data_IF_031769782413
#
_entry.id   IF_031769782413
#
_cell.length_a   1.000
_cell.length_b   1.000
_cell.length_c   1.000
_cell.angle_alpha   90.00
_cell.angle_beta   90.00
_cell.angle_gamma   90.00
#
_symmetry.space_group_name_H-M   'P 1'
#
loop_
_entity.id
_entity.type
_entity.pdbx_description
1 polymer ?
#
# COMPACT_ATOMS: atom_id res chain seq x y z
N UNK A 1 -12.68 12.56 -4.56
CA UNK A 1 -11.26 13.63 -4.00
C UNK A 1 -10.08 13.57 -4.09
N UNK A 2 -10.52 15.11 -4.84
CA UNK A 2 -8.80 14.82 -5.31
C UNK A 2 -7.61 15.10 -4.19
N UNK A 3 -7.76 15.14 -3.26
CA UNK A 3 -6.55 15.29 -1.90
C UNK A 3 -5.21 14.08 -2.49
N UNK A 4 -3.89 14.58 -2.03
CA UNK A 4 -3.28 13.84 -1.89
C UNK A 4 -2.98 13.33 -0.56
N UNK A 5 -2.22 11.83 -0.15
CA UNK A 5 -2.03 10.86 0.45
C UNK A 5 -1.46 11.73 1.45
N UNK A 6 -1.71 11.72 3.58
CA UNK A 6 -1.41 12.53 4.34
C UNK A 6 0.12 11.89 4.34
N UNK A 7 1.30 12.61 4.58
CA UNK A 7 2.35 12.31 4.86
C UNK A 7 2.56 12.55 6.15
N UNK A 8 2.08 10.99 6.74
CA UNK A 8 2.90 10.32 8.67
C UNK A 8 3.90 10.70 9.37
N UNK A 9 5.09 10.00 8.04
CA UNK A 9 6.61 10.26 8.42
C UNK A 9 7.11 10.88 7.18
N UNK A 10 8.41 10.74 7.27
CA UNK A 10 9.16 11.79 6.27
C UNK A 10 9.35 10.51 4.95
N UNK A 11 9.06 9.12 5.97
CA UNK A 11 8.95 8.11 4.55
C UNK A 11 7.97 7.28 4.04
N UNK A 12 7.09 8.21 4.72
CA UNK A 12 5.71 7.35 4.56
C UNK A 12 4.17 8.25 4.54
N UNK A 13 3.02 8.18 3.60
CA UNK A 13 2.17 8.27 3.48
C UNK A 13 1.22 7.14 3.91
N UNK A 14 0.17 7.48 4.56
CA UNK A 14 -0.94 6.98 4.35
C UNK A 14 -2.19 7.91 3.36
N UNK A 15 -3.00 6.77 2.75
CA UNK A 15 -3.71 6.89 1.56
C UNK A 15 -5.13 6.05 1.83
N UNK A 16 -5.71 6.53 0.90
CA UNK A 16 -7.06 5.10 0.56
C UNK A 16 -6.73 4.66 -0.65
N UNK A 17 -7.59 3.91 -1.33
CA UNK A 17 -7.49 2.94 -1.93
C UNK A 17 -7.35 3.67 -3.81
N UNK A 18 -7.79 4.77 -3.92
CA UNK A 18 -8.01 5.79 -4.83
C UNK A 18 -6.55 5.96 -4.87
N UNK A 19 -5.68 6.89 -3.97
CA UNK A 19 -4.05 7.45 -4.21
C UNK A 19 -3.68 6.24 -4.20
N UNK A 20 -3.46 4.66 -4.27
CA UNK A 20 -3.10 3.30 -4.43
C UNK A 20 -2.86 2.77 -6.01
N UNK A 21 -4.19 3.03 -6.15
CA UNK A 21 -4.53 3.12 -7.56
C UNK A 21 -4.52 4.07 -8.84
N UNK A 22 -3.49 5.36 -8.12
CA UNK A 22 -2.94 6.25 -9.11
C UNK A 22 -1.37 5.63 -9.62
N UNK A 23 -0.80 5.29 -10.16
CA UNK A 23 0.56 5.23 -10.81
C UNK A 23 1.56 5.98 -11.12
N UNK A 24 0.45 7.24 -11.45
CA UNK A 24 1.33 8.51 -11.72
C UNK A 24 1.79 9.38 -10.33
N UNK A 25 0.70 9.50 -9.72
CA UNK A 25 0.77 10.00 -8.41
C UNK A 25 2.13 9.57 -7.67
N UNK A 26 2.14 8.16 -7.41
CA UNK A 26 3.22 7.16 -6.57
C UNK A 26 4.49 7.76 -7.28
N UNK A 27 4.58 7.93 -8.26
CA UNK A 27 5.86 8.18 -8.95
C UNK A 27 6.33 9.25 -8.82
N UNK A 28 5.24 10.75 -8.60
CA UNK A 28 5.80 11.59 -8.60
C UNK A 28 5.97 12.00 -7.04
N UNK A 29 5.42 11.26 -5.80
CA UNK A 29 5.44 11.19 -4.81
C UNK A 29 6.65 10.54 -4.17
N UNK A 30 7.38 9.95 -5.12
CA UNK A 30 8.85 8.76 -5.00
C UNK A 30 8.02 7.30 -3.79
N UNK A 31 6.68 7.37 -4.35
CA UNK A 31 6.71 6.01 -3.55
C UNK A 31 6.76 4.41 -4.19
N UNK A 32 7.88 4.04 -3.59
CA UNK A 32 8.62 2.33 -4.35
C UNK A 32 7.58 1.66 -3.61
N UNK A 33 7.25 1.38 -2.30
CA UNK A 33 6.42 0.46 -2.07
C UNK A 33 5.03 0.35 -1.25
N UNK A 34 3.90 -0.40 -1.44
CA UNK A 34 3.00 0.05 -0.94
C UNK A 34 1.99 -1.34 -0.11
N UNK A 35 1.71 -0.63 1.10
CA UNK A 35 1.11 -1.69 2.06
C UNK A 35 -0.57 -1.34 2.14
N UNK A 36 -1.18 -2.58 1.60
CA UNK A 36 -2.66 -2.63 1.21
C UNK A 36 -3.16 -3.03 2.80
N UNK A 37 -4.03 -2.55 3.87
CA UNK A 37 -5.16 -3.25 4.66
C UNK A 37 -6.25 -3.72 4.75
N UNK A 38 -6.57 -4.60 3.98
CA UNK A 38 -7.68 -4.97 4.03
C UNK A 38 -8.11 -4.83 2.66
N UNK A 39 -7.75 -4.00 1.92
CA UNK A 39 -8.28 -3.62 0.18
C UNK A 39 -7.34 -3.79 -0.63
N UNK A 40 -7.63 -4.31 -1.66
CA UNK A 40 -6.56 -5.00 -2.86
C UNK A 40 -6.43 -3.85 -3.74
N UNK A 41 -5.17 -3.84 -4.60
CA UNK A 41 -5.22 -3.42 -5.53
C UNK A 41 -5.37 -3.82 -6.49
N UNK A 42 -6.16 -2.76 -7.78
CA UNK A 42 -7.28 -3.03 -8.92
C UNK A 42 -6.22 -2.74 -9.72
N UNK A 43 -4.74 -3.04 -9.54
CA UNK A 43 -4.23 -2.83 -11.20
C UNK A 43 -4.09 -3.68 -12.22
N UNK A 44 -4.18 -3.48 -13.61
CA UNK A 44 -4.53 -4.15 -14.47
C UNK A 44 -3.06 -4.76 -14.80
N UNK A 45 -3.40 -6.21 -15.36
CA UNK A 45 -1.90 -6.87 -15.29
C UNK A 45 -1.12 -6.23 -16.84
N UNK A 46 -1.46 -5.33 -17.47
CA UNK A 46 -1.22 -4.53 -18.30
C UNK A 46 -0.01 -3.49 -17.45
N UNK A 47 -1.03 -2.56 -16.66
CA UNK A 47 -0.39 -1.20 -16.22
C UNK A 47 0.59 -2.11 -14.87
N UNK A 48 0.61 -3.43 -14.36
CA UNK A 48 1.70 -3.86 -13.21
C UNK A 48 2.86 -4.08 -14.22
N UNK A 49 2.57 -4.69 -15.73
CA UNK A 49 3.81 -5.07 -16.76
C UNK A 49 4.60 -3.38 -16.94
N UNK A 50 3.65 -2.70 -17.03
CA UNK A 50 4.49 -1.56 -17.76
C UNK A 50 5.09 -0.45 -17.00
N UNK A 51 4.47 -0.89 -15.21
CA UNK A 51 5.50 -0.38 -14.37
C UNK A 51 7.00 -1.00 -13.98
N UNK A 52 6.88 -1.82 -14.11
CA UNK A 52 8.00 -2.93 -13.82
C UNK A 52 8.19 -3.18 -12.58
N UNK A 53 7.01 -3.06 -11.69
CA UNK A 53 6.66 -3.04 -9.81
C UNK A 53 7.20 -4.35 -9.77
N UNK A 54 7.92 -4.53 -9.00
CA UNK A 54 8.68 -5.79 -7.93
C UNK A 54 7.46 -6.54 -7.18
N UNK A 55 7.12 -7.75 -7.48
CA UNK A 55 5.94 -8.01 -6.70
C UNK A 55 6.58 -8.05 -5.17
N UNK A 56 7.75 -8.18 -4.21
CA UNK A 56 7.60 -7.73 -2.89
C UNK A 56 7.85 -5.91 -2.53
N UNK A 57 7.30 -5.18 -3.46
CA UNK A 57 6.97 -3.85 -3.13
C UNK A 57 5.45 -3.32 -2.88
N UNK A 58 4.97 -4.71 -3.09
CA UNK A 58 3.22 -5.16 -2.51
C UNK A 58 3.46 -6.09 -1.46
N UNK A 59 2.78 -5.06 -0.55
CA UNK A 59 2.12 -6.21 0.59
C UNK A 59 1.20 -6.19 0.70
N UNK A 60 -0.06 -7.17 0.58
CA UNK A 60 -1.22 -7.47 1.00
C UNK A 60 -1.44 -7.80 2.19
N UNK A 61 -2.26 -7.15 3.51
CA UNK A 61 -2.84 -7.97 4.37
C UNK A 61 -4.08 -8.02 4.61
N UNK A 62 -4.35 -9.73 4.29
CA UNK A 62 -6.40 -10.18 3.89
C UNK A 62 -6.31 -10.07 5.34
N UNK A 63 -8.18 -10.02 5.77
CA UNK A 63 -8.90 -11.01 6.41
C UNK A 63 -8.76 -9.93 7.76
N UNK A 64 -8.53 -8.69 7.38
CA UNK A 64 -8.69 -7.56 8.59
C UNK A 64 -10.15 -7.31 8.11
N UNK A 65 -10.86 -7.72 9.13
CA UNK A 65 -12.47 -7.24 9.10
C UNK A 65 -12.15 -5.90 10.11
N UNK A 66 -12.88 -4.56 9.68
CA UNK A 66 -12.88 -3.15 9.91
C UNK A 66 -14.26 -3.89 11.59
N UNK A 67 -14.22 -4.79 11.73
CA UNK A 67 -15.40 -5.03 12.64
C UNK A 67 -15.08 -4.75 14.29
N UNK A 68 -13.79 -4.71 14.67
CA UNK A 68 -13.45 -4.20 16.40
C UNK A 68 -13.07 -5.62 16.78
N UNK A 69 -12.94 -6.72 16.21
CA UNK A 69 -13.34 -8.15 16.85
C UNK A 69 -11.84 -8.85 16.54
N UNK A 70 -11.29 -8.75 14.60
CA UNK A 70 -10.28 -9.93 14.56
C UNK A 70 -9.06 -8.92 14.69
N UNK A 71 -7.97 -9.04 15.62
CA UNK A 71 -6.80 -9.35 15.81
C UNK A 71 -5.62 -8.87 14.73
N UNK A 72 -5.27 -7.35 14.53
CA UNK A 72 -3.90 -7.70 13.92
C UNK A 72 -3.14 -8.23 13.64
N UNK A 73 -2.65 -8.56 15.33
CA UNK A 73 -1.14 -8.82 15.50
C UNK A 73 -0.64 -9.82 14.97
N UNK A 74 -0.77 -10.63 14.56
CA UNK A 74 -0.12 -11.98 13.27
C UNK A 74 0.23 -11.07 12.38
N UNK A 75 0.11 -10.11 11.98
CA UNK A 75 0.40 -9.81 10.98
C UNK A 75 0.94 -8.27 10.71
N UNK A 76 1.57 -7.86 12.16
CA UNK A 76 2.31 -6.94 12.78
C UNK A 76 3.78 -6.84 12.61
N UNK A 77 4.23 -8.16 12.58
CA UNK A 77 5.17 -8.10 12.18
C UNK A 77 5.98 -8.17 11.12
N UNK A 78 5.19 -8.55 9.91
CA UNK A 78 4.84 -8.84 8.85
C UNK A 78 4.97 -7.70 8.02
N UNK A 79 4.13 -6.52 8.54
CA UNK A 79 4.47 -5.35 8.08
C UNK A 79 5.31 -4.35 8.46
N UNK A 80 5.95 -4.81 9.94
CA UNK A 80 7.31 -4.03 10.23
C UNK A 80 7.90 -4.39 9.24
N UNK A 81 8.65 -5.46 9.17
CA UNK A 81 9.09 -5.66 8.16
C UNK A 81 9.43 -5.32 6.82
N UNK A 82 8.28 -4.85 6.29
CA UNK A 82 8.13 -4.46 4.92
C UNK A 82 7.95 -3.28 4.50
N UNK A 83 7.89 -2.36 5.98
CA UNK A 83 8.07 -1.07 5.72
C UNK A 83 9.84 -1.06 6.49
N UNK A 84 10.32 -1.68 7.20
CA UNK A 84 11.78 -1.51 7.35
C UNK A 84 12.62 -1.80 6.04
N UNK A 85 12.26 -2.57 5.30
CA UNK A 85 13.19 -2.91 3.76
C UNK A 85 13.15 -2.08 2.78
N UNK A 86 12.18 -0.97 2.80
CA UNK A 86 11.79 0.40 1.92
C UNK A 86 12.58 1.38 2.45
#
# INVERSE_FOLDING_TARGET
DGSLPSRILPYMYLGNLGHANNPEMLRELGITRILSVGEALSWDADVKKQLQWPEENFLMVDRVQDNGVDPLWSEFERCLKFIEAG
#
